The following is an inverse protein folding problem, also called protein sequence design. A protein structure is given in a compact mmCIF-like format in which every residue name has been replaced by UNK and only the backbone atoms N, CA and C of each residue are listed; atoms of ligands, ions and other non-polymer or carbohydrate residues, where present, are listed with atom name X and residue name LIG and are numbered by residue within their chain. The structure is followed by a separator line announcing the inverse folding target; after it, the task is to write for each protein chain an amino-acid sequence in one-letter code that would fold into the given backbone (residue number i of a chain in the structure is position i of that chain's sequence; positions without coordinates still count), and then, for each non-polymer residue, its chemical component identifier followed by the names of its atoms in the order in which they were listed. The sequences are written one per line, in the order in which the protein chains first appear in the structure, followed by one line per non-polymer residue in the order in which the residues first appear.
data_IF_988535813161
#
_entry.id   IF_988535813161
#
_cell.length_a   1.000
_cell.length_b   1.000
_cell.length_c   1.000
_cell.angle_alpha   90.00
_cell.angle_beta   90.00
_cell.angle_gamma   90.00
#
_symmetry.space_group_name_H-M   'P 1'
#
loop_
_entity.id
_entity.type
_entity.pdbx_description
1 polymer ?
#
# COMPACT_ATOMS: atom_id res chain seq x y z
N UNK A 1 11.70 9.72 0.61
CA UNK A 1 11.28 8.91 2.13
C UNK A 1 12.54 8.99 3.03
N UNK A 2 13.60 8.19 2.82
CA UNK A 2 14.46 8.42 3.26
C UNK A 2 15.34 9.50 3.73
N UNK A 3 15.71 10.38 2.41
CA UNK A 3 15.87 11.79 3.78
C UNK A 3 15.36 12.82 4.35
N UNK A 4 13.90 12.54 4.74
CA UNK A 4 13.31 13.01 5.26
C UNK A 4 13.32 12.42 6.39
N UNK A 5 14.25 11.14 7.17
CA UNK A 5 14.18 10.56 8.29
C UNK A 5 13.32 9.28 8.36
N UNK A 6 12.44 8.49 7.38
CA UNK A 6 11.46 8.36 7.51
C UNK A 6 12.10 6.17 7.15
N UNK A 7 12.05 5.21 7.91
CA UNK A 7 12.48 3.85 7.55
C UNK A 7 11.39 3.52 6.39
N UNK A 8 11.83 2.89 5.33
CA UNK A 8 11.55 2.53 4.25
C UNK A 8 12.07 1.02 3.90
N UNK A 9 10.63 0.71 3.77
CA UNK A 9 10.65 -0.94 2.89
C UNK A 9 9.96 -1.04 1.72
N UNK A 10 10.89 -1.45 0.91
CA UNK A 10 10.18 -1.57 -0.31
C UNK A 10 9.63 -3.35 -0.44
N UNK A 11 8.77 -3.68 -1.22
CA UNK A 11 8.33 -4.97 -1.59
C UNK A 11 7.60 -4.92 -3.04
N UNK A 12 8.28 -6.06 -3.14
CA UNK A 12 8.17 -6.47 -4.51
C UNK A 12 7.99 -8.04 -5.05
N UNK A 13 6.79 -8.80 -5.47
CA UNK A 13 6.26 -8.40 -5.57
C UNK A 13 4.82 -8.36 -4.63
N UNK A 14 3.37 -7.77 -4.77
CA UNK A 14 2.69 -7.92 -4.03
C UNK A 14 2.63 -8.90 -2.99
N UNK A 15 2.99 -10.17 -2.82
CA UNK A 15 3.05 -11.49 -1.83
C UNK A 15 4.22 -11.14 -0.98
N UNK A 16 5.20 -10.75 -1.44
CA UNK A 16 6.21 -9.85 -0.62
C UNK A 16 5.45 -9.06 0.50
N UNK A 17 4.89 -8.06 -0.14
CA UNK A 17 4.48 -6.73 0.97
C UNK A 17 3.17 -7.00 1.32
N UNK A 18 2.62 -8.61 1.70
CA UNK A 18 1.65 -8.83 2.68
C UNK A 18 2.71 -9.30 3.78
N UNK A 19 3.84 -10.57 3.43
CA UNK A 19 4.56 -11.02 4.43
C UNK A 19 5.70 -10.19 5.11
N UNK A 20 5.96 -9.47 4.62
CA UNK A 20 6.76 -8.49 5.50
C UNK A 20 5.50 -7.23 6.44
N UNK A 21 3.84 -7.03 6.17
CA UNK A 21 3.20 -6.18 6.90
C UNK A 21 2.55 -7.30 8.28
N UNK A 22 2.91 -8.46 7.52
CA UNK A 22 2.81 -9.44 8.73
C UNK A 22 3.39 -9.56 9.85
N UNK A 23 5.19 -8.94 9.67
CA UNK A 23 6.10 -9.06 10.35
C UNK A 23 6.65 -7.51 10.98
N UNK A 24 5.87 -6.58 10.71
CA UNK A 24 6.27 -5.50 11.67
C UNK A 24 5.66 -4.13 11.94
N UNK A 25 5.58 -3.45 11.86
CA UNK A 25 4.45 -2.45 12.59
C UNK A 25 4.42 -0.85 11.37
N UNK A 26 4.02 -1.37 10.59
CA UNK A 26 4.21 -0.19 9.57
C UNK A 26 3.29 0.82 10.11
N UNK A 27 3.45 2.16 9.62
CA UNK A 27 2.61 3.66 10.09
C UNK A 27 2.20 4.25 8.71
N UNK A 28 2.41 3.54 7.64
CA UNK A 28 1.71 4.11 6.54
C UNK A 28 2.31 3.43 5.22
N UNK A 29 0.82 2.95 4.32
CA UNK A 29 1.64 2.25 3.18
C UNK A 29 1.69 3.12 1.82
N UNK A 30 2.24 2.75 0.87
CA UNK A 30 2.15 3.45 -0.31
C UNK A 30 1.90 1.97 -1.38
N UNK A 31 0.92 2.16 -2.27
CA UNK A 31 0.46 0.79 -2.91
C UNK A 31 0.70 1.30 -4.28
N UNK A 32 1.25 0.48 -5.33
CA UNK A 32 1.17 0.72 -6.60
C UNK A 32 -0.12 0.20 -6.99
N UNK A 33 -1.40 0.58 -7.84
CA UNK A 33 -2.22 -0.31 -8.66
C UNK A 33 -2.00 -1.16 -9.93
N UNK A 34 -0.48 -0.52 -10.44
CA UNK A 34 -0.26 -1.28 -11.28
C UNK A 34 0.61 -2.20 -11.57
N UNK A 35 0.18 -3.13 -10.20
CA UNK A 35 1.55 -4.68 -9.82
C UNK A 35 1.21 -5.35 -11.35
N UNK A 36 2.39 -5.45 -11.51
CA UNK A 36 2.21 -7.34 -12.08
C UNK A 36 1.95 -8.48 -11.57
N UNK A 37 0.78 -9.23 -11.88
CA UNK A 37 0.21 -10.38 -11.69
C UNK A 37 -1.15 -10.38 -10.52
N UNK A 38 -0.89 -9.84 -9.52
CA UNK A 38 -2.49 -9.24 -8.50
C UNK A 38 -2.72 -7.89 -8.73
N UNK A 39 -3.72 -7.72 -9.21
CA UNK A 39 -4.58 -6.39 -9.24
C UNK A 39 -3.96 -5.75 -7.43
N UNK A 40 -3.89 -4.45 -7.28
CA UNK A 40 -3.33 -3.36 -6.42
C UNK A 40 -4.72 -3.48 -5.18
N UNK A 41 -6.06 -3.78 -5.93
CA UNK A 41 -7.12 -3.83 -5.53
C UNK A 41 -7.27 -4.94 -4.26
N UNK A 42 -6.83 -5.91 -5.16
CA UNK A 42 -7.12 -7.73 -4.09
C UNK A 42 -6.24 -7.35 -2.97
N UNK A 43 -4.59 -6.72 -2.72
CA UNK A 43 -4.15 -6.22 -2.57
C UNK A 43 -4.41 -5.28 -0.95
N UNK A 44 -5.24 -4.13 -1.29
CA UNK A 44 -5.90 -3.54 -0.50
C UNK A 44 -7.08 -3.81 -0.09
N UNK A 45 -7.64 -5.07 -0.33
CA UNK A 45 -8.45 -5.33 0.24
C UNK A 45 -8.53 -6.45 1.32
N UNK A 46 -7.72 -6.94 1.18
CA UNK A 46 -6.40 -8.18 1.75
C UNK A 46 -5.77 -7.16 3.08
N UNK A 47 -5.36 -6.04 3.05
CA UNK A 47 -4.79 -5.33 4.07
C UNK A 47 -6.02 -4.39 4.77
N UNK A 48 -6.85 -4.48 4.57
CA UNK A 48 -7.61 -3.03 5.35
C UNK A 48 -8.80 -4.13 6.05
N UNK A 49 -8.40 -5.47 5.77
CA UNK A 49 -9.13 -6.38 6.72
C UNK A 49 -8.78 -6.56 7.51
N UNK A 50 -6.68 -6.66 7.91
CA UNK A 50 -5.92 -7.62 8.46
C UNK A 50 -5.47 -6.36 9.52
N UNK A 51 -5.53 -4.79 8.91
CA UNK A 51 -4.97 -3.96 9.80
C UNK A 51 -5.41 -2.23 9.36
N UNK A 52 -5.45 -1.73 10.84
CA UNK A 52 -6.03 -0.38 10.34
C UNK A 52 -4.76 0.32 10.14
N UNK A 53 -3.61 0.34 9.52
CA UNK A 53 -2.91 1.12 8.59
C UNK A 53 -3.58 1.94 7.28
N UNK A 54 -3.24 3.64 7.29
CA UNK A 54 -3.39 3.78 5.97
C UNK A 54 -2.89 3.36 5.14
N UNK A 55 -3.54 3.49 3.55
CA UNK A 55 -2.73 3.04 2.56
C UNK A 55 -3.22 4.20 1.77
N UNK A 56 -2.34 4.71 0.57
CA UNK A 56 -2.51 5.83 0.07
C UNK A 56 -1.99 4.79 -1.78
N UNK A 57 -3.18 4.85 -2.73
CA UNK A 57 -3.00 3.92 -3.60
C UNK A 57 -2.34 5.23 -4.71
N UNK A 58 -1.47 4.78 -5.65
CA UNK A 58 -0.05 5.57 -6.20
C UNK A 58 -0.61 4.79 -7.28
N UNK A 59 -0.99 5.67 -8.76
CA UNK A 59 -1.37 5.20 -10.32
C UNK A 59 -0.63 6.34 -10.93
N UNK A 60 -0.22 6.02 -11.90
CA UNK A 60 -0.11 6.84 -13.40
C UNK A 60 -0.84 6.71 -14.24
N UNK A 61 -1.90 6.44 -14.11
CA UNK A 61 -3.49 6.34 -14.19
C UNK A 61 -4.27 7.54 -13.96
N UNK A 62 -4.22 8.61 -14.71
CA UNK A 62 -5.14 10.03 -13.85
C UNK A 62 -6.23 9.69 -14.62
N UNK A 63 -6.85 8.61 -13.66
CA UNK A 63 -8.21 8.51 -13.32
C UNK A 63 -8.87 8.91 -11.77
N UNK A 64 -9.19 10.22 -11.41
CA UNK A 64 -9.53 11.09 -10.56
C UNK A 64 -10.14 9.96 -9.44
N UNK A 65 -10.19 8.97 -9.32
CA UNK A 65 -11.66 8.72 -9.05
C UNK A 65 -11.00 7.44 -7.71
N UNK A 66 -9.96 7.42 -7.98
CA UNK A 66 -9.22 6.45 -6.70
C UNK A 66 -9.52 6.84 -5.51
N UNK A 67 -10.79 7.17 -5.09
CA UNK A 67 -11.63 7.16 -3.80
C UNK A 67 -10.24 7.66 -2.56
N UNK A 68 -10.35 9.02 -2.69
CA UNK A 68 -9.59 9.78 -0.96
C UNK A 68 -10.63 9.33 -0.18
N UNK A 69 -10.84 8.65 0.32
CA UNK A 69 -12.00 8.53 1.39
C UNK A 69 -10.25 7.95 3.09
N UNK A 70 -9.83 9.81 2.79
CA UNK A 70 -8.69 9.50 4.17
C UNK A 70 -9.91 10.36 5.28
N UNK A 71 -9.33 9.80 6.16
CA UNK A 71 -9.92 10.04 7.20
C UNK A 71 -11.44 9.33 8.31
N UNK A 72 -10.91 8.50 8.81
CA UNK A 72 -11.85 8.50 10.47
C UNK A 72 -10.75 8.21 11.23
#
# INVERSE_FOLDING_TARGET
MTQHGYCVTSAYPGSEALLLIEKGTVDLILLDLMLPGIPGETVLEKMKSTMDIPIIGVSAKTDIDSKVNLIR
#
